data_IF_868319549623
#
_entry.id   IF_868319549623
#
_cell.length_a   1.000
_cell.length_b   1.000
_cell.length_c   1.000
_cell.angle_alpha   90.00
_cell.angle_beta   90.00
_cell.angle_gamma   90.00
#
_symmetry.space_group_name_H-M   'P 1'
#
loop_
_entity.id
_entity.type
_entity.pdbx_description
1 polymer ?
#
# COMPACT_ATOMS: atom_id res chain seq x y z
N UNK A 1 11.28 -41.00 4.48
CA UNK A 1 11.46 -39.63 3.75
C UNK A 1 11.06 -38.92 5.04
N UNK A 2 11.72 -37.85 5.64
CA UNK A 2 11.29 -36.52 6.48
C UNK A 2 10.70 -35.82 5.15
N UNK A 3 9.13 -35.52 6.04
CA UNK A 3 8.45 -34.57 5.29
C UNK A 3 9.07 -33.29 5.69
N UNK A 4 9.10 -32.55 4.80
CA UNK A 4 9.72 -30.84 5.07
C UNK A 4 9.05 -30.30 6.31
N UNK A 5 7.73 -30.52 6.65
CA UNK A 5 6.76 -30.45 8.06
C UNK A 5 7.78 -30.73 9.53
N UNK A 6 7.98 -32.15 9.25
CA UNK A 6 8.95 -32.69 10.39
C UNK A 6 10.40 -31.97 10.55
N UNK A 7 11.09 -31.79 9.50
CA UNK A 7 12.28 -31.39 9.64
C UNK A 7 11.92 -29.75 10.51
N UNK A 8 11.14 -29.13 9.96
CA UNK A 8 10.96 -27.67 10.31
C UNK A 8 10.56 -27.59 12.10
N UNK A 9 9.61 -29.03 12.05
CA UNK A 9 9.55 -28.89 13.53
C UNK A 9 10.62 -29.56 14.02
N UNK A 10 11.04 -30.04 14.09
CA UNK A 10 12.86 -30.81 14.95
C UNK A 10 13.53 -29.27 14.90
N UNK A 11 13.77 -28.48 13.37
CA UNK A 11 14.59 -27.64 13.95
C UNK A 11 13.96 -26.20 14.80
N UNK A 12 12.71 -26.50 14.85
CA UNK A 12 12.47 -25.02 15.48
C UNK A 12 12.42 -25.23 17.06
N UNK A 13 12.47 -26.43 17.36
CA UNK A 13 12.09 -26.85 19.09
C UNK A 13 13.83 -26.68 19.48
N UNK A 14 14.68 -27.41 18.53
CA UNK A 14 16.00 -26.86 19.31
C UNK A 14 16.28 -25.71 19.30
N UNK A 15 15.73 -24.65 18.97
CA UNK A 15 15.99 -23.05 19.65
C UNK A 15 15.41 -22.39 20.39
N UNK A 16 16.54 -21.99 21.30
CA UNK A 16 16.08 -20.76 22.25
C UNK A 16 14.35 -20.13 22.03
N UNK A 17 14.34 -20.11 22.83
CA UNK A 17 12.23 -19.42 23.06
C UNK A 17 12.65 -17.81 22.07
N UNK A 18 13.49 -16.92 22.40
CA UNK A 18 13.46 -15.99 21.51
C UNK A 18 13.54 -15.98 19.92
N UNK A 19 14.44 -16.88 19.63
CA UNK A 19 14.60 -17.70 18.26
C UNK A 19 12.91 -18.00 17.58
N UNK A 20 12.02 -18.89 18.52
CA UNK A 20 11.18 -19.25 18.07
C UNK A 20 10.14 -18.30 17.86
N UNK A 21 10.19 -17.55 18.57
CA UNK A 21 9.39 -15.87 18.72
C UNK A 21 9.41 -15.38 16.65
N UNK A 22 11.31 -15.24 16.83
CA UNK A 22 11.25 -14.28 15.65
C UNK A 22 11.17 -15.17 14.30
N UNK A 23 11.31 -17.03 14.30
CA UNK A 23 10.79 -17.66 13.00
C UNK A 23 9.09 -17.69 12.64
N UNK A 24 8.54 -17.46 14.27
CA UNK A 24 6.78 -17.61 14.30
C UNK A 24 6.94 -15.76 13.62
N UNK A 25 7.23 -14.63 13.71
CA UNK A 25 7.02 -13.52 13.29
C UNK A 25 7.42 -13.48 11.68
N UNK A 26 8.19 -13.74 11.27
CA UNK A 26 8.49 -14.33 9.81
C UNK A 26 7.83 -15.37 9.38
N UNK A 27 7.42 -15.90 9.76
CA UNK A 27 6.00 -17.07 9.16
C UNK A 27 4.53 -16.31 8.76
N UNK A 28 4.44 -15.41 9.82
CA UNK A 28 2.95 -14.59 9.96
C UNK A 28 3.34 -13.64 8.23
N UNK A 29 4.59 -12.55 8.43
CA UNK A 29 5.15 -11.81 7.80
C UNK A 29 4.89 -12.67 5.73
N UNK A 30 5.48 -14.07 5.84
CA UNK A 30 5.41 -14.48 4.81
C UNK A 30 3.86 -14.81 4.37
N UNK A 31 3.06 -15.46 5.13
CA UNK A 31 1.42 -15.17 5.33
C UNK A 31 1.05 -14.13 4.68
N UNK A 32 1.20 -13.15 5.35
CA UNK A 32 0.63 -11.95 4.99
C UNK A 32 1.12 -11.48 3.58
N UNK A 33 2.22 -11.99 3.19
CA UNK A 33 2.95 -11.71 1.81
C UNK A 33 2.28 -12.18 1.06
N UNK A 34 2.02 -13.00 0.87
CA UNK A 34 1.19 -14.55 -0.05
C UNK A 34 -0.04 -14.18 -0.25
N UNK A 35 -0.85 -13.36 0.92
CA UNK A 35 -2.21 -12.84 0.52
C UNK A 35 -2.26 -11.91 -0.35
N UNK A 36 -2.95 -11.87 -0.67
CA UNK A 36 -3.44 -10.78 -2.47
C UNK A 36 -3.62 -9.72 -1.68
N UNK A 37 -2.86 -9.06 -1.95
CA UNK A 37 -2.80 -7.19 -1.56
C UNK A 37 -4.15 -6.98 -2.19
N UNK A 38 -5.10 -6.31 -0.79
CA UNK A 38 -6.28 -6.04 -1.76
C UNK A 38 -5.79 -4.75 -2.46
N UNK A 39 -6.46 -4.49 -3.94
CA UNK A 39 -6.43 -3.64 -4.97
C UNK A 39 -6.82 -2.35 -4.17
N UNK A 40 -5.21 -1.34 -4.21
CA UNK A 40 -5.15 -0.13 -4.34
C UNK A 40 -6.99 0.65 -4.73
N UNK A 41 -8.06 1.77 -3.67
CA UNK A 41 -9.28 1.85 -4.00
C UNK A 41 -8.23 2.88 -5.55
N UNK A 42 -9.41 2.89 -6.38
CA UNK A 42 -9.21 3.72 -7.72
C UNK A 42 -8.65 5.76 -7.50
N UNK A 43 -7.83 6.49 -8.00
CA UNK A 43 -8.05 7.62 -7.80
C UNK A 43 -9.32 7.89 -7.56
N UNK A 44 -10.43 7.79 -8.34
CA UNK A 44 -12.00 7.80 -8.33
C UNK A 44 -12.58 8.06 -7.12
N UNK A 45 -12.03 6.27 -6.17
CA UNK A 45 -12.61 6.05 -4.97
C UNK A 45 -11.70 6.97 -4.27
N UNK A 46 -10.32 7.34 -4.00
CA UNK A 46 -9.95 8.66 -3.14
C UNK A 46 -10.85 9.86 -3.42
N UNK A 47 -10.99 9.86 -4.01
CA UNK A 47 -11.59 11.22 -4.30
C UNK A 47 -12.99 11.42 -4.14
N UNK A 48 -13.62 10.48 -4.37
CA UNK A 48 -15.01 10.15 -3.55
C UNK A 48 -15.83 11.40 -2.28
N UNK A 49 -15.18 10.98 -1.25
CA UNK A 49 -15.16 11.39 0.23
C UNK A 49 -15.00 12.84 -0.06
N UNK A 50 -14.68 13.69 -0.79
CA UNK A 50 -14.15 15.06 -0.64
C UNK A 50 -14.43 16.32 -0.57
N UNK A 51 -16.48 15.66 -1.25
CA UNK A 51 -17.03 16.36 -0.94
C UNK A 51 -16.75 17.68 -2.50
N UNK A 52 -15.81 17.95 -3.12
CA UNK A 52 -15.59 18.77 -4.06
C UNK A 52 -16.18 18.31 -5.11
N UNK A 53 -16.90 19.45 -5.65
CA UNK A 53 -17.26 19.97 -7.17
C UNK A 53 -16.75 20.94 -7.98
N UNK A 54 -16.43 20.36 -8.28
CA UNK A 54 -15.23 20.81 -9.74
C UNK A 54 -16.15 21.05 -11.19
N UNK A 55 -16.26 22.50 -11.47
CA UNK A 55 -17.37 22.32 -12.20
C UNK A 55 -16.54 22.71 -13.50
N UNK A 56 -17.04 22.65 -14.70
CA UNK A 56 -15.76 23.09 -16.07
C UNK A 56 -15.82 24.55 -16.10
N UNK A 57 -16.57 25.26 -15.65
CA UNK A 57 -16.47 26.94 -15.61
C UNK A 57 -15.94 27.19 -14.33
N UNK A 58 -15.29 26.91 -13.47
CA UNK A 58 -15.17 27.37 -12.17
C UNK A 58 -13.38 26.45 -12.38
N UNK A 59 -13.20 25.62 -13.28
CA UNK A 59 -11.60 25.48 -14.02
C UNK A 59 -10.99 26.29 -14.61
N UNK A 60 -12.32 26.99 -15.62
CA UNK A 60 -11.50 27.54 -17.15
C UNK A 60 -11.60 29.07 -16.73
N UNK A 61 -12.69 29.22 -15.63
CA UNK A 61 -12.37 30.52 -14.45
C UNK A 61 -11.13 30.82 -14.11
N UNK A 62 -10.57 30.15 -13.04
CA UNK A 62 -9.76 29.66 -12.70
C UNK A 62 -7.86 29.80 -13.03
N UNK A 63 -8.12 29.05 -14.60
CA UNK A 63 -7.15 28.99 -16.06
C UNK A 63 -7.11 30.37 -16.56
N UNK A 64 -8.10 30.73 -16.68
CA UNK A 64 -8.05 32.40 -17.50
C UNK A 64 -6.76 33.20 -16.47
N UNK A 65 -7.70 33.71 -15.12
CA UNK A 65 -6.74 34.09 -14.28
C UNK A 65 -5.52 34.10 -13.57
N UNK A 66 -4.96 32.82 -13.81
CA UNK A 66 -3.11 32.30 -13.30
C UNK A 66 -3.25 32.98 -14.71
N UNK A 67 -3.55 32.16 -15.95
CA UNK A 67 -2.65 32.96 -17.34
C UNK A 67 -2.40 34.15 -17.35
N UNK A 68 -3.51 35.41 -16.79
CA UNK A 68 -4.02 37.04 -16.77
C UNK A 68 -2.39 37.27 -15.87
N UNK A 69 -1.69 36.30 -15.45
CA UNK A 69 -0.76 36.70 -14.24
C UNK A 69 0.86 36.01 -15.09
N UNK A 70 0.66 35.26 -16.15
CA UNK A 70 1.91 35.09 -16.34
C UNK A 70 2.73 35.73 -17.25
N UNK A 71 3.74 35.38 -16.91
CA UNK A 71 4.70 36.83 -17.53
C UNK A 71 5.25 36.13 -19.10
N UNK A 72 5.16 36.98 -19.74
CA UNK A 72 5.16 37.30 -21.01
C UNK A 72 6.63 38.13 -21.35
N UNK A 73 7.15 37.37 -21.39
CA UNK A 73 8.80 38.12 -21.91
C UNK A 73 8.26 37.97 -23.15
N UNK A 74 8.94 39.12 -23.62
CA UNK A 74 8.53 39.49 -25.50
C UNK A 74 10.12 40.33 -25.58
#
# INVERSE_FOLDING_TARGET
MTTVEQSLLEAVRALPRDKQQELLDHANQLRNEVSPKKPLKSVKGLWADLNIALTAAEMEENRRELWKKFPTEL
#
